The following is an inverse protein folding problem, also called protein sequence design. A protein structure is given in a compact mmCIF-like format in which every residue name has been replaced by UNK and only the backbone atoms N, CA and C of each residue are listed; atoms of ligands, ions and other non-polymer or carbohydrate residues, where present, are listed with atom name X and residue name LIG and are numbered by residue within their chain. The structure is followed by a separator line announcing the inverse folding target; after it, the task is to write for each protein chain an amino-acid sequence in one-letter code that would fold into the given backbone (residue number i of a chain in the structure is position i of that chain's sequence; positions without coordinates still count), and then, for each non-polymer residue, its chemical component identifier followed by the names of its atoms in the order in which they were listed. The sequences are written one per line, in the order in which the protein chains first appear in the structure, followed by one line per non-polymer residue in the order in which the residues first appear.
data_IF_226805626283
#
_entry.id   IF_226805626283
#
_cell.length_a   1.000
_cell.length_b   1.000
_cell.length_c   1.000
_cell.angle_alpha   90.00
_cell.angle_beta   90.00
_cell.angle_gamma   90.00
#
_symmetry.space_group_name_H-M   'P 1'
#
loop_
_entity.id
_entity.type
_entity.pdbx_description
1 polymer ?
#
# COMPACT_ATOMS: atom_id res chain seq x y z
N UNK A 1 -32.01 -1.55 -22.76
CA UNK A 1 -31.30 -2.86 -22.56
C UNK A 1 -30.07 -2.49 -22.00
N UNK A 2 -29.33 -2.68 -20.99
CA UNK A 2 -28.35 -2.44 -20.11
C UNK A 2 -27.35 -2.93 -20.89
N UNK A 3 -26.39 -2.36 -21.39
CA UNK A 3 -24.96 -3.00 -22.15
C UNK A 3 -24.31 -3.43 -21.12
N UNK A 4 -24.17 -4.74 -21.07
CA UNK A 4 -23.17 -5.78 -20.22
C UNK A 4 -22.22 -5.11 -20.54
N UNK A 5 -21.33 -4.67 -19.38
CA UNK A 5 -19.89 -3.99 -19.75
C UNK A 5 -19.12 -5.32 -19.47
N UNK A 6 -18.23 -5.59 -21.15
CA UNK A 6 -17.72 -6.75 -21.38
C UNK A 6 -16.08 -6.03 -19.91
N UNK A 7 -16.12 -7.48 -19.60
CA UNK A 7 -15.25 -7.72 -18.06
C UNK A 7 -14.15 -7.69 -18.96
N UNK A 8 -12.93 -7.34 -18.35
CA UNK A 8 -11.15 -7.67 -18.59
C UNK A 8 -10.94 -8.41 -17.83
N UNK A 9 -10.35 -9.20 -18.52
CA UNK A 9 -9.95 -10.41 -18.50
C UNK A 9 -8.30 -10.83 -18.07
N UNK A 10 -7.50 -11.56 -16.70
CA UNK A 10 -6.65 -11.97 -17.07
C UNK A 10 -5.96 -13.64 -16.51
N UNK A 11 -4.99 -13.94 -17.19
CA UNK A 11 -5.10 -15.30 -16.70
C UNK A 11 -3.55 -15.42 -16.70
N UNK A 12 -3.02 -15.91 -15.41
CA UNK A 12 -1.95 -16.34 -14.56
C UNK A 12 -1.35 -17.53 -14.75
N UNK A 13 -0.81 -18.05 -15.57
CA UNK A 13 -0.22 -19.31 -15.87
C UNK A 13 0.85 -20.31 -15.66
N UNK A 14 1.08 -21.46 -15.82
CA UNK A 14 1.79 -22.18 -15.98
C UNK A 14 3.46 -21.62 -14.42
N UNK A 15 3.05 -21.47 -13.37
CA UNK A 15 3.49 -20.70 -12.49
C UNK A 15 4.26 -22.75 -11.71
N UNK A 16 5.81 -22.62 -11.66
CA UNK A 16 6.73 -23.85 -10.40
C UNK A 16 5.80 -23.65 -9.54
N UNK A 17 5.36 -23.13 -8.81
CA UNK A 17 3.96 -23.21 -7.60
C UNK A 17 3.49 -21.91 -7.52
N UNK A 18 2.62 -22.44 -6.99
CA UNK A 18 1.33 -21.04 -6.97
C UNK A 18 1.02 -21.43 -4.91
N UNK A 19 1.08 -20.41 -4.47
CA UNK A 19 0.80 -20.36 -2.91
C UNK A 19 -0.18 -19.48 -2.44
N UNK A 20 -1.50 -20.31 -2.30
CA UNK A 20 -2.89 -19.60 -2.33
C UNK A 20 -2.75 -18.55 -0.81
N UNK A 21 -1.97 -18.50 0.60
CA UNK A 21 -2.10 -18.21 1.86
C UNK A 21 -3.12 -18.21 2.29
N UNK A 22 -4.15 -18.78 1.69
CA UNK A 22 -5.62 -18.84 2.46
C UNK A 22 -5.81 -20.04 3.89
N UNK A 23 -6.31 -20.02 4.31
CA UNK A 23 -6.72 -20.97 5.25
C UNK A 23 -6.67 -22.23 5.06
N UNK A 24 -6.37 -22.72 4.10
CA UNK A 24 -6.08 -24.30 3.27
C UNK A 24 -4.68 -24.43 2.71
N UNK A 25 -3.90 -23.21 2.72
CA UNK A 25 -2.23 -23.18 2.82
C UNK A 25 -1.95 -24.06 1.73
N UNK A 26 -2.62 -23.58 0.44
CA UNK A 26 -2.98 -24.99 -0.85
C UNK A 26 -1.49 -24.05 -1.59
N UNK A 27 -0.50 -25.39 -1.79
CA UNK A 27 0.86 -25.21 -2.90
C UNK A 27 0.20 -25.79 -4.52
N UNK A 28 -0.04 -24.95 -5.39
CA UNK A 28 -0.45 -26.14 -6.94
C UNK A 28 0.71 -25.78 -7.26
N UNK A 29 1.49 -26.57 -7.86
CA UNK A 29 2.38 -26.66 -8.51
C UNK A 29 1.40 -26.97 -10.62
N UNK A 30 2.66 -26.37 -11.08
CA UNK A 30 2.11 -25.78 -12.88
C UNK A 30 0.75 -24.68 -12.30
N UNK A 31 0.70 -24.09 -11.17
CA UNK A 31 -0.62 -23.20 -10.69
C UNK A 31 -1.08 -22.32 -11.75
N UNK A 32 -2.22 -21.73 -11.41
CA UNK A 32 -2.31 -20.48 -12.27
C UNK A 32 -3.55 -20.09 -11.65
N UNK A 33 -3.98 -18.84 -11.79
CA UNK A 33 -5.46 -18.07 -11.61
C UNK A 33 -6.22 -17.17 -12.68
N UNK A 34 -7.22 -17.06 -12.81
CA UNK A 34 -7.96 -16.44 -13.53
C UNK A 34 -8.93 -14.85 -13.15
N UNK A 35 -8.52 -13.89 -13.10
CA UNK A 35 -9.11 -12.78 -12.91
C UNK A 35 -10.04 -12.50 -14.05
N UNK A 36 -11.17 -11.54 -13.42
CA UNK A 36 -12.00 -10.84 -13.95
C UNK A 36 -12.56 -9.66 -13.51
N UNK A 37 -11.82 -8.52 -13.83
CA UNK A 37 -11.91 -6.77 -13.48
C UNK A 37 -11.04 -7.31 -12.54
N UNK A 38 -11.52 -6.89 -11.10
CA UNK A 38 -10.25 -6.91 -10.22
C UNK A 38 -10.95 -8.08 -8.82
N UNK A 39 -11.22 -9.08 -9.55
CA UNK A 39 -11.47 -10.43 -8.42
C UNK A 39 -10.53 -11.42 -9.45
N UNK A 40 -10.11 -12.35 -8.47
CA UNK A 40 -9.79 -13.89 -8.64
C UNK A 40 -10.85 -14.85 -8.76
N UNK A 41 -11.70 -15.00 -10.04
CA UNK A 41 -12.77 -15.58 -9.86
C UNK A 41 -11.96 -17.50 -9.78
N UNK A 42 -11.08 -17.96 -10.18
CA UNK A 42 -10.54 -19.09 -10.05
C UNK A 42 -9.01 -19.20 -9.76
N UNK A 43 -8.67 -20.33 -9.49
CA UNK A 43 -7.41 -20.51 -8.49
C UNK A 43 -7.47 -22.52 -8.75
N UNK A 44 -6.51 -23.00 -9.42
CA UNK A 44 -6.34 -24.01 -9.80
C UNK A 44 -5.16 -24.15 -10.44
N UNK A 45 -4.54 -25.84 -11.06
CA UNK A 45 -3.53 -26.46 -11.68
C UNK A 45 -4.17 -25.49 -13.55
N UNK A 46 -3.04 -25.07 -14.30
CA UNK A 46 -3.75 -24.43 -15.60
C UNK A 46 -3.99 -24.93 -16.41
N UNK A 47 -3.95 -26.32 -16.64
CA UNK A 47 -5.30 -27.18 -17.20
C UNK A 47 -6.74 -26.79 -17.02
N UNK A 48 -6.87 -26.42 -15.90
CA UNK A 48 -8.30 -26.36 -15.48
C UNK A 48 -9.22 -25.02 -15.49
N UNK A 49 -8.39 -23.85 -15.80
CA UNK A 49 -8.44 -22.39 -16.20
C UNK A 49 -8.76 -21.87 -17.81
N UNK A 50 -9.72 -21.22 -17.56
CA UNK A 50 -9.83 -20.85 -19.29
C UNK A 50 -8.80 -20.45 -19.84
N UNK A 51 -8.74 -21.09 -21.13
CA UNK A 51 -7.13 -20.82 -21.88
C UNK A 51 -7.55 -19.56 -22.88
N UNK A 52 -8.37 -18.62 -22.26
CA UNK A 52 -8.45 -17.53 -23.27
C UNK A 52 -8.34 -16.47 -22.09
N UNK A 53 -7.91 -15.42 -22.09
CA UNK A 53 -8.05 -14.36 -21.48
C UNK A 53 -7.37 -12.90 -22.22
N UNK A 54 -8.26 -11.60 -21.71
CA UNK A 54 -7.41 -10.47 -22.58
C UNK A 54 -5.70 -10.19 -22.47
N UNK A 55 -5.42 -10.72 -21.11
CA UNK A 55 -3.99 -10.65 -20.38
C UNK A 55 -3.43 -12.35 -20.29
N UNK A 56 -2.47 -12.32 -20.80
CA UNK A 56 -2.02 -13.93 -20.37
C UNK A 56 -0.58 -13.13 -19.82
N UNK A 57 -0.50 -13.86 -18.87
CA UNK A 57 0.89 -14.13 -17.41
C UNK A 57 1.08 -15.79 -17.80
N UNK A 58 2.41 -15.79 -18.59
CA UNK A 58 2.94 -17.33 -18.50
C UNK A 58 4.21 -17.24 -17.25
N UNK A 59 3.93 -17.49 -16.36
CA UNK A 59 4.81 -17.48 -14.89
C UNK A 59 5.73 -18.72 -14.73
N UNK A 60 6.50 -19.69 -16.13
CA UNK A 60 6.90 -20.90 -15.72
C UNK A 60 8.52 -20.71 -15.53
N UNK A 61 8.41 -21.11 -14.82
CA UNK A 61 9.78 -21.52 -13.68
C UNK A 61 9.63 -20.55 -12.46
N UNK A 62 8.47 -19.85 -11.87
CA UNK A 62 8.27 -18.94 -11.19
C UNK A 62 7.46 -19.38 -9.86
N UNK A 63 7.58 -18.54 -8.87
CA UNK A 63 6.71 -18.43 -7.61
C UNK A 63 5.67 -17.62 -7.81
N UNK A 64 3.85 -17.84 -7.84
CA UNK A 64 3.00 -16.95 -7.42
C UNK A 64 2.88 -16.67 -5.99
N UNK A 65 2.44 -15.67 -5.47
CA UNK A 65 2.34 -15.82 -4.22
C UNK A 65 1.19 -14.40 -4.13
N UNK A 66 -0.16 -14.08 -3.32
CA UNK A 66 -0.66 -13.00 -3.18
C UNK A 66 0.22 -11.77 -2.54
N UNK A 67 -0.09 -10.42 -3.18
CA UNK A 67 0.52 -9.30 -3.02
C UNK A 67 0.53 -9.30 -1.22
N UNK A 68 1.94 -8.54 -1.13
CA UNK A 68 2.23 -8.02 0.06
C UNK A 68 1.39 -7.70 1.14
N UNK A 69 0.90 -7.60 2.32
CA UNK A 69 0.23 -6.31 3.18
C UNK A 69 1.11 -5.40 4.26
N UNK A 70 1.11 -4.75 3.82
CA UNK A 70 1.88 -3.68 5.13
C UNK A 70 0.56 -3.16 5.86
N UNK A 71 0.88 -3.18 7.22
CA UNK A 71 0.05 -3.04 8.45
C UNK A 71 0.66 -1.66 9.39
N UNK A 72 2.09 -1.14 9.15
CA UNK A 72 2.35 -0.34 9.76
C UNK A 72 2.81 0.63 9.02
N UNK A 73 2.40 2.01 8.90
CA UNK A 73 3.31 2.93 8.09
C UNK A 73 3.27 4.13 8.84
N UNK A 74 3.89 5.24 7.94
CA UNK A 74 3.18 6.42 8.10
C UNK A 74 4.11 7.38 7.17
N UNK A 75 3.29 7.56 5.93
CA UNK A 75 3.84 7.68 4.79
C UNK A 75 3.99 9.19 4.81
N UNK A 76 3.78 9.93 5.41
CA UNK A 76 4.08 11.64 5.35
C UNK A 76 5.69 11.50 6.00
N UNK A 77 6.14 10.75 6.69
CA UNK A 77 7.56 10.86 7.09
C UNK A 77 8.23 10.31 5.86
N UNK A 78 7.55 9.90 5.13
CA UNK A 78 8.69 9.74 3.73
C UNK A 78 9.84 10.74 3.26
N UNK A 79 9.36 12.17 3.48
CA UNK A 79 9.94 13.45 3.13
C UNK A 79 11.35 13.56 3.99
N UNK A 80 11.34 12.78 5.18
CA UNK A 80 12.18 12.91 6.26
C UNK A 80 12.72 11.87 6.83
N UNK A 81 13.27 10.83 5.57
CA UNK A 81 13.80 9.68 6.27
C UNK A 81 15.41 10.08 6.73
N UNK A 82 16.44 10.99 6.10
CA UNK A 82 17.78 10.94 6.27
C UNK A 82 17.61 12.46 6.66
N UNK A 83 17.05 13.09 7.45
CA UNK A 83 17.62 14.71 8.68
C UNK A 83 18.59 14.00 9.51
N UNK A 84 19.44 14.97 9.30
CA UNK A 84 20.68 14.51 10.21
C UNK A 84 20.64 14.44 11.83
N UNK A 85 19.90 15.39 12.17
CA UNK A 85 19.83 15.63 12.98
C UNK A 85 18.46 14.66 14.00
N UNK A 86 18.52 13.77 13.43
CA UNK A 86 17.49 12.74 14.03
C UNK A 86 18.07 11.20 13.63
N UNK A 87 18.89 11.12 12.80
CA UNK A 87 19.96 10.05 13.50
C UNK A 87 20.25 9.42 14.12
N UNK A 88 20.21 8.05 14.46
CA UNK A 88 20.79 7.19 15.85
C UNK A 88 20.19 7.75 17.07
N UNK A 89 18.97 8.67 16.79
CA UNK A 89 18.69 9.14 18.38
C UNK A 89 17.02 7.95 18.46
N UNK A 90 16.84 7.83 19.81
CA UNK A 90 15.95 7.27 20.74
C UNK A 90 14.63 7.82 19.93
N UNK A 91 13.74 7.45 20.00
CA UNK A 91 12.09 7.67 19.58
C UNK A 91 11.78 9.09 20.18
N UNK A 92 12.05 9.12 21.44
CA UNK A 92 11.56 10.65 21.53
C UNK A 92 12.43 11.93 21.09
N UNK A 93 13.85 11.69 21.55
CA UNK A 93 14.37 12.48 20.76
C UNK A 93 15.00 12.74 19.17
N UNK A 94 14.39 11.48 17.78
CA UNK A 94 14.05 11.58 16.88
C UNK A 94 12.69 12.18 16.59
N UNK A 95 11.39 11.78 17.46
CA UNK A 95 9.94 12.99 17.35
C UNK A 95 10.42 14.27 17.23
N UNK A 96 10.94 14.94 18.40
CA UNK A 96 11.26 16.11 18.92
C UNK A 96 12.01 17.25 18.09
N UNK A 97 13.03 16.36 17.25
CA UNK A 97 13.74 16.48 15.92
C UNK A 97 13.12 17.12 14.57
N UNK A 98 12.07 15.98 14.44
CA UNK A 98 11.45 16.28 13.01
C UNK A 98 10.19 17.00 13.46
N UNK A 99 8.96 17.01 14.87
CA UNK A 99 7.94 18.13 15.00
C UNK A 99 8.37 19.51 13.94
N UNK A 100 9.13 19.86 14.23
CA UNK A 100 9.17 21.38 13.73
C UNK A 100 9.35 21.42 12.13
N UNK A 101 9.91 20.25 11.63
CA UNK A 101 9.63 20.25 10.13
C UNK A 101 8.50 19.85 9.73
N UNK A 102 7.72 18.79 10.05
CA UNK A 102 6.37 18.23 9.89
C UNK A 102 5.40 19.40 10.23
N UNK A 103 5.69 19.95 11.07
CA UNK A 103 4.91 21.39 11.37
C UNK A 103 4.64 22.32 10.66
N UNK A 104 5.68 21.84 8.81
CA UNK A 104 5.75 22.68 8.20
C UNK A 104 4.84 22.15 6.63
N UNK A 105 4.49 21.24 7.11
CA UNK A 105 3.92 19.76 6.38
C UNK A 105 2.53 20.79 5.72
N UNK A 106 2.63 20.36 3.97
CA UNK A 106 1.10 20.91 3.35
C UNK A 106 0.11 19.92 2.99
N UNK A 107 -0.84 19.93 2.44
CA UNK A 107 -1.64 19.04 1.69
C UNK A 107 -0.34 18.81 0.57
N UNK A 108 -0.17 19.03 -0.22
CA UNK A 108 0.65 18.77 -1.38
C UNK A 108 1.76 17.92 -0.82
N UNK A 109 2.32 18.32 0.12
CA UNK A 109 3.33 17.42 0.57
C UNK A 109 2.87 15.82 1.70
N UNK A 110 1.78 16.15 1.79
CA UNK A 110 0.85 14.93 2.24
C UNK A 110 0.61 13.87 1.27
N UNK A 111 0.08 14.78 -0.16
CA UNK A 111 -0.07 13.57 -1.19
C UNK A 111 0.88 13.07 -1.66
N UNK A 112 1.93 13.70 -1.71
CA UNK A 112 3.91 13.85 -2.59
C UNK A 112 4.00 12.62 -1.62
N UNK A 113 4.27 12.87 -0.17
CA UNK A 113 5.02 11.53 0.40
C UNK A 113 4.18 9.92 0.11
N UNK A 114 2.71 10.16 0.45
CA UNK A 114 2.05 9.18 0.73
C UNK A 114 2.02 8.26 -0.60
N UNK A 115 2.29 9.15 -2.13
CA UNK A 115 2.66 8.81 -3.31
C UNK A 115 3.67 8.01 -3.72
N UNK A 116 4.95 8.90 -3.12
CA UNK A 116 6.25 8.24 -2.85
C UNK A 116 6.64 7.05 -2.11
N UNK A 117 5.54 6.48 -0.42
CA UNK A 117 6.10 6.05 -0.15
C UNK A 117 5.09 4.78 -0.53
N UNK A 118 3.91 4.75 -1.06
CA UNK A 118 3.28 3.60 -1.79
C UNK A 118 3.89 3.06 -3.37
N UNK A 119 4.36 4.11 -3.58
CA UNK A 119 5.06 3.82 -5.45
C UNK A 119 6.68 2.64 -4.48
N UNK A 120 6.99 2.80 -3.72
CA UNK A 120 7.89 2.27 -3.06
C UNK A 120 7.55 0.45 -2.86
N UNK A 121 6.30 1.25 -1.71
CA UNK A 121 5.61 -0.27 -1.16
C UNK A 121 4.98 -1.50 -2.40
N UNK A 122 4.63 -1.25 -3.30
CA UNK A 122 3.87 -1.39 -4.83
C UNK A 122 5.40 -2.04 -5.73
N UNK A 123 6.28 -1.36 -5.74
CA UNK A 123 8.03 -1.86 -6.39
C UNK A 123 8.44 -2.83 -5.56
N UNK A 124 7.96 -3.19 -4.06
CA UNK A 124 8.42 -4.12 -3.41
C UNK A 124 7.47 -5.19 -2.87
N UNK A 125 5.97 -5.22 -4.06
CA UNK A 125 5.36 -6.92 -4.16
C UNK A 125 4.09 -6.55 -3.15
N UNK A 126 3.98 -5.26 -2.26
CA UNK A 126 3.34 -5.03 -1.40
C UNK A 126 1.72 -4.17 -2.17
N UNK A 127 0.92 -4.85 -2.03
CA UNK A 127 -0.16 -4.17 -2.89
C UNK A 127 -1.61 -3.76 -1.83
N UNK A 128 -1.28 -3.19 -0.34
CA UNK A 128 -2.23 -3.26 0.39
C UNK A 128 -1.18 -2.48 1.68
N UNK A 129 -1.69 -1.68 2.05
CA UNK A 129 -0.96 -1.21 2.97
C UNK A 129 -2.14 -0.07 3.96
N UNK A 130 -1.54 -0.64 5.37
CA UNK A 130 -2.38 0.69 6.31
C UNK A 130 -1.66 2.18 6.49
N UNK A 131 -1.71 3.37 6.59
CA UNK A 131 -1.47 4.62 7.00
C UNK A 131 -2.02 4.77 8.63
N UNK A 132 -1.12 5.23 9.11
CA UNK A 132 -1.10 5.99 10.43
C UNK A 132 -1.24 7.46 10.34
N UNK A 133 -1.71 8.96 9.78
CA UNK A 133 -1.62 9.99 9.82
C UNK A 133 -2.32 10.86 11.34
N UNK A 134 -1.28 11.03 11.94
CA UNK A 134 -2.16 12.00 13.44
C UNK A 134 -1.24 13.35 13.27
N UNK A 135 -1.07 14.01 12.22
CA UNK A 135 -1.09 14.88 12.74
C UNK A 135 -1.66 16.05 11.67
N UNK A 136 -1.86 17.25 11.96
CA UNK A 136 -2.81 17.81 10.57
C UNK A 136 -2.30 19.47 10.81
N UNK A 137 -0.82 19.61 10.35
CA UNK A 137 -0.88 20.91 10.25
C UNK A 137 -1.05 21.87 8.94
N UNK A 138 -1.17 22.94 8.81
CA UNK A 138 -1.35 23.92 7.79
C UNK A 138 -2.30 23.83 6.97
N UNK A 139 -3.85 22.98 7.64
CA UNK A 139 -5.11 22.80 7.11
C UNK A 139 -4.64 21.14 5.92
N UNK A 140 -3.86 20.62 6.68
CA UNK A 140 -3.63 18.82 6.16
C UNK A 140 -4.82 17.84 6.53
N UNK A 141 -5.34 17.24 5.50
CA UNK A 141 -6.42 16.29 5.92
C UNK A 141 -6.14 15.21 5.60
N UNK A 142 -6.83 14.37 6.63
CA UNK A 142 -6.65 12.28 6.06
C UNK A 142 -6.87 12.60 4.69
N UNK A 143 -8.17 12.94 4.02
CA UNK A 143 -8.22 13.17 3.02
C UNK A 143 -7.11 13.03 1.58
N UNK A 144 -6.43 14.05 2.17
CA UNK A 144 -5.18 14.27 0.97
C UNK A 144 -4.58 12.71 0.79
N UNK A 145 -3.94 12.08 1.80
CA UNK A 145 -3.30 10.79 2.01
C UNK A 145 -4.79 9.66 1.20
N UNK A 146 -6.32 9.76 1.37
CA UNK A 146 -7.09 9.43 0.25
C UNK A 146 -7.00 9.29 -0.81
N UNK A 147 -6.97 10.76 -1.19
CA UNK A 147 -6.75 10.94 -2.80
C UNK A 147 -5.42 10.46 -3.27
N UNK A 148 -4.45 10.48 -2.94
CA UNK A 148 -3.19 10.11 -3.09
C UNK A 148 -2.99 8.77 -3.49
N UNK A 149 -3.73 8.06 -2.61
CA UNK A 149 -3.79 6.19 -2.56
C UNK A 149 -4.74 6.02 -3.83
N UNK A 150 -5.73 6.58 -4.22
CA UNK A 150 -6.78 6.43 -4.97
C UNK A 150 -6.08 6.68 -6.30
N UNK A 151 -5.42 8.00 -6.45
CA UNK A 151 -4.71 8.21 -7.91
C UNK A 151 -3.45 6.92 -8.50
N UNK A 152 -2.55 7.18 -7.10
CA UNK A 152 -1.77 5.35 -7.38
C UNK A 152 -2.53 4.37 -7.85
N UNK A 153 -3.44 3.87 -7.42
CA UNK A 153 -4.30 2.56 -6.79
C UNK A 153 -3.83 1.41 -6.21
N UNK A 154 -3.28 2.07 -4.98
CA UNK A 154 -3.35 1.45 -4.21
C UNK A 154 -4.26 1.17 -2.96
N UNK A 155 -4.70 -0.13 -2.46
CA UNK A 155 -5.41 -1.11 -1.72
C UNK A 155 -5.05 0.36 -0.21
N UNK A 156 -6.20 0.98 0.09
CA UNK A 156 -5.28 1.60 1.00
C UNK A 156 -6.71 1.70 2.50
N UNK A 157 -5.92 1.53 3.66
CA UNK A 157 -6.71 1.36 5.18
C UNK A 157 -6.20 2.44 5.92
N UNK A 158 -6.71 3.72 5.76
CA UNK A 158 -6.33 5.00 6.13
C UNK A 158 -6.42 5.11 7.76
N UNK A 159 -5.83 4.97 8.63
CA UNK A 159 -6.02 5.51 10.20
C UNK A 159 -5.72 6.84 10.70
N UNK A 160 -7.07 7.42 10.97
CA UNK A 160 -6.96 8.29 11.42
C UNK A 160 -6.20 8.68 12.77
N UNK A 161 -4.93 8.98 13.41
CA UNK A 161 -4.62 9.48 14.75
C UNK A 161 -4.68 10.63 14.91
N UNK A 162 -4.13 11.17 16.62
CA UNK A 162 -4.17 12.33 17.40
C UNK A 162 -2.81 12.17 17.53
N UNK A 163 -3.22 14.05 17.71
CA UNK A 163 -1.61 14.30 19.03
C UNK A 163 -2.58 14.68 20.32
N UNK A 164 -2.35 14.37 21.68
CA UNK A 164 -2.63 15.17 22.35
C UNK A 164 -1.58 15.88 23.31
N UNK A 165 -0.62 15.28 23.03
CA UNK A 165 0.81 16.23 23.61
C UNK A 165 1.21 17.43 23.20
N UNK A 166 1.08 18.49 23.71
CA UNK A 166 0.53 19.79 23.22
C UNK A 166 2.38 20.55 23.53
N UNK A 167 2.49 21.75 22.65
CA UNK A 167 3.40 22.08 22.23
C UNK A 167 4.68 22.80 23.36
N UNK A 168 3.86 22.71 24.68
CA UNK A 168 4.67 22.99 25.75
C UNK A 168 5.37 21.83 26.40
N UNK A 169 4.57 20.41 25.95
CA UNK A 169 5.65 19.13 26.46
C UNK A 169 6.25 18.84 25.15
N UNK A 170 6.46 19.67 24.01
CA UNK A 170 7.17 18.86 23.03
C UNK A 170 6.60 18.76 21.58
N UNK A 171 4.91 18.68 22.04
CA UNK A 171 4.23 18.31 20.69
C UNK A 171 4.05 19.20 19.61
N UNK A 172 3.08 18.88 18.68
CA UNK A 172 2.72 19.94 17.61
C UNK A 172 1.52 20.88 17.77
N UNK A 173 0.50 20.20 18.53
CA UNK A 173 -0.94 21.06 19.11
C UNK A 173 -0.28 22.10 19.75
N UNK A 174 -1.47 23.56 19.40
CA UNK A 174 -0.95 24.02 20.76
C UNK A 174 -1.86 23.51 22.30
N UNK A 175 -0.87 24.30 23.32
CA UNK A 175 -1.06 23.72 24.81
C UNK A 175 -3.04 24.20 24.59
#
# INVERSE_FOLDING_TARGET
MLSATVKKTLLVKNAALLVTMDGQRREIKNGGLYIEDNLITQVGPTDTLPQQADVILDMAGKVVIPGLVNTHHHMYQSLTRVVPAAQDGELFNWLTNLYPIWARLTPEMIAVSTQTAMAELILSGCTTSSDHLYIYPNGCKLDDSIHAAAEIGMRFHAARGSMSVGQGQGGLPPD
#
